data_IF_396280799398
#
_entry.id   IF_396280799398
#
_cell.length_a   1.000
_cell.length_b   1.000
_cell.length_c   1.000
_cell.angle_alpha   90.00
_cell.angle_beta   90.00
_cell.angle_gamma   90.00
#
_symmetry.space_group_name_H-M   'P 1'
#
loop_
_entity.id
_entity.type
_entity.pdbx_description
1 polymer ?
#
# COMPACT_ATOMS: atom_id res chain seq x y z
N UNK A 1 12.13 -15.03 -9.39
CA UNK A 1 11.86 -13.80 -8.01
C UNK A 1 12.62 -13.39 -7.87
N UNK A 2 13.95 -13.41 -8.01
CA UNK A 2 15.14 -13.05 -7.11
C UNK A 2 15.50 -11.47 -7.45
N UNK A 3 15.18 -10.84 -8.64
CA UNK A 3 14.81 -9.25 -8.88
C UNK A 3 14.29 -8.60 -8.62
N UNK A 4 13.09 -9.22 -8.20
CA UNK A 4 11.77 -8.34 -7.39
C UNK A 4 12.15 -8.33 -6.15
N UNK A 5 12.71 -9.60 -5.34
CA UNK A 5 13.10 -10.25 -3.86
C UNK A 5 14.26 -8.82 -3.49
N UNK A 6 15.42 -8.71 -4.26
CA UNK A 6 16.35 -7.81 -4.06
C UNK A 6 16.08 -6.55 -4.04
N UNK A 7 15.35 -5.84 -4.92
CA UNK A 7 14.63 -4.53 -5.19
C UNK A 7 13.43 -4.50 -3.65
N UNK A 8 12.53 -5.41 -3.33
CA UNK A 8 12.06 -5.17 -2.09
C UNK A 8 13.22 -5.09 -0.81
N UNK A 9 13.87 -5.66 -0.56
CA UNK A 9 15.30 -5.62 0.30
C UNK A 9 15.76 -4.54 0.25
N UNK A 10 15.97 -3.81 -1.03
CA UNK A 10 16.94 -2.38 -0.68
C UNK A 10 15.99 -1.18 -0.70
N UNK A 11 14.38 -1.66 -0.56
CA UNK A 11 13.45 -0.49 -0.84
C UNK A 11 12.78 -0.50 0.62
N UNK A 12 13.36 -1.74 1.93
CA UNK A 12 12.99 -2.28 3.12
C UNK A 12 14.36 -1.23 3.59
N UNK A 13 15.27 -1.86 3.30
CA UNK A 13 16.17 -0.78 4.10
C UNK A 13 16.14 0.33 3.71
N UNK A 14 15.85 1.27 2.86
CA UNK A 14 15.92 2.26 2.48
C UNK A 14 15.25 3.60 3.19
N UNK A 15 13.49 2.80 2.99
CA UNK A 15 12.39 3.16 4.05
C UNK A 15 12.04 3.18 5.27
N UNK A 16 13.40 1.82 5.97
CA UNK A 16 13.18 2.03 7.79
C UNK A 16 11.92 1.30 7.89
N UNK A 17 11.14 0.94 6.78
CA UNK A 17 9.79 0.26 6.95
C UNK A 17 10.00 -1.10 7.68
N UNK A 18 9.32 -1.66 8.60
CA UNK A 18 8.71 -3.04 9.69
C UNK A 18 8.12 -4.14 9.23
N UNK A 19 7.36 -3.58 8.35
CA UNK A 19 7.11 -4.70 7.24
C UNK A 19 6.91 -5.27 5.62
N UNK A 20 6.59 -6.16 5.16
CA UNK A 20 6.90 -5.99 3.80
C UNK A 20 5.55 -6.75 3.40
N UNK A 21 4.06 -6.15 2.60
CA UNK A 21 2.90 -6.36 2.31
C UNK A 21 3.15 -7.05 0.83
N UNK A 22 2.55 -7.93 0.33
CA UNK A 22 3.09 -8.59 -0.71
C UNK A 22 1.31 -9.06 -1.40
N UNK A 23 0.84 -7.87 -2.42
CA UNK A 23 -0.84 -7.76 -3.37
C UNK A 23 -0.22 -7.92 -4.15
N UNK A 24 -1.66 -7.91 -5.35
CA UNK A 24 -2.01 -8.18 -6.36
C UNK A 24 -1.55 -9.99 -7.11
N UNK A 25 -2.04 -10.48 -8.23
CA UNK A 25 -2.21 -11.88 -8.88
C UNK A 25 -1.38 -12.49 -8.52
N UNK A 26 0.02 -12.23 -8.41
CA UNK A 26 1.51 -12.80 -8.52
C UNK A 26 1.55 -13.49 -7.06
N UNK A 27 0.95 -12.34 -6.11
CA UNK A 27 1.34 -12.91 -4.96
C UNK A 27 0.46 -14.38 -3.97
N UNK A 28 -0.27 -14.92 -5.21
CA UNK A 28 0.06 -16.60 -4.65
C UNK A 28 0.73 -17.27 -4.95
N UNK A 29 1.98 -17.18 -5.49
CA UNK A 29 2.63 -17.41 -6.21
C UNK A 29 3.84 -18.08 -4.37
N UNK A 30 3.31 -19.69 -4.40
CA UNK A 30 3.91 -19.98 -3.07
C UNK A 30 5.85 -19.64 -3.04
N UNK A 31 6.51 -19.67 -4.37
CA UNK A 31 7.90 -19.71 -4.43
C UNK A 31 8.05 -18.13 -4.12
N UNK A 32 7.45 -17.16 -4.65
CA UNK A 32 7.47 -15.78 -4.41
C UNK A 32 7.55 -15.33 -2.76
N UNK A 33 6.30 -16.09 -2.20
CA UNK A 33 6.00 -15.30 -0.70
C UNK A 33 7.02 -16.26 0.15
N UNK A 34 7.77 -17.54 -0.16
CA UNK A 34 8.72 -17.84 0.37
C UNK A 34 10.08 -16.96 0.48
N UNK A 35 10.74 -16.62 -0.57
CA UNK A 35 11.47 -15.91 -1.05
C UNK A 35 11.27 -14.35 -0.19
N UNK A 36 10.42 -13.67 0.02
CA UNK A 36 10.08 -12.74 0.73
C UNK A 36 10.01 -12.90 1.72
N UNK A 37 9.40 -13.93 2.51
CA UNK A 37 9.39 -14.10 4.27
C UNK A 37 10.67 -14.56 4.31
N UNK A 38 11.71 -14.85 3.83
CA UNK A 38 13.15 -14.83 4.27
C UNK A 38 13.84 -13.62 4.06
N UNK A 39 13.59 -12.87 3.65
CA UNK A 39 13.80 -11.37 3.60
C UNK A 39 13.72 -10.46 4.48
N UNK A 40 12.15 -11.11 4.76
CA UNK A 40 11.76 -10.12 6.16
C UNK A 40 12.11 -10.90 7.54
N UNK A 41 12.55 -11.91 7.81
CA UNK A 41 12.88 -12.70 8.71
C UNK A 41 14.84 -12.45 8.87
N UNK A 42 15.17 -12.13 7.10
CA UNK A 42 16.49 -11.67 7.83
C UNK A 42 16.54 -10.25 8.63
N UNK A 43 15.53 -9.26 8.50
CA UNK A 43 15.50 -7.96 8.17
C UNK A 43 14.80 -7.75 10.12
N UNK A 44 14.29 -8.96 10.43
CA UNK A 44 13.54 -8.80 11.69
C UNK A 44 12.15 -8.31 11.61
N UNK A 45 12.14 -7.81 10.16
CA UNK A 45 10.23 -7.12 9.74
C UNK A 45 9.15 -8.13 9.65
N UNK A 46 8.03 -7.92 9.52
CA UNK A 46 6.39 -8.58 9.63
C UNK A 46 6.76 -8.80 7.85
N UNK A 47 6.10 -10.14 7.59
CA UNK A 47 5.98 -10.52 6.31
C UNK A 47 4.56 -10.77 6.43
N UNK A 48 3.78 -10.18 5.31
CA UNK A 48 1.76 -10.64 5.32
C UNK A 48 1.59 -10.55 3.63
N UNK A 49 0.87 -11.90 3.24
CA UNK A 49 0.74 -11.74 1.97
C UNK A 49 -1.12 -11.75 1.84
N UNK A 50 -1.77 -10.80 0.80
CA UNK A 50 -3.32 -10.29 0.82
C UNK A 50 -3.53 -11.42 0.80
N UNK A 51 -4.57 -11.91 0.88
CA UNK A 51 -5.70 -13.14 0.75
C UNK A 51 -6.04 -13.42 -0.98
N UNK A 52 -6.07 -14.38 -1.22
CA UNK A 52 -6.46 -14.54 -2.59
C UNK A 52 -7.87 -13.81 -3.58
N UNK A 53 -8.34 -13.69 -2.97
CA UNK A 53 -10.06 -13.30 -2.71
C UNK A 53 -9.80 -11.45 -2.72
N UNK A 54 -9.01 -11.31 -2.18
CA UNK A 54 -8.87 -9.73 -2.43
C UNK A 54 -7.54 -9.17 -2.80
N UNK A 55 -6.51 -10.21 -3.31
CA UNK A 55 -5.24 -9.57 -4.22
C UNK A 55 -5.31 -9.42 -5.30
N UNK A 56 -6.77 -10.37 -6.00
CA UNK A 56 -7.16 -9.35 -7.13
C UNK A 56 -7.34 -8.53 -7.42
N UNK A 57 -7.90 -7.64 -8.85
CA UNK A 57 -9.00 -6.41 -8.85
C UNK A 57 -10.14 -7.21 -8.70
N UNK A 58 -10.44 -6.46 -7.30
CA UNK A 58 -11.67 -6.49 -7.07
C UNK A 58 -12.29 -5.12 -6.76
N UNK A 59 -13.96 -5.33 -7.27
CA UNK A 59 -14.83 -3.59 -6.27
C UNK A 59 -15.02 -3.86 -4.67
N UNK A 60 -14.07 -4.22 -3.96
CA UNK A 60 -14.14 -4.27 -2.37
C UNK A 60 -12.76 -2.99 -2.16
N UNK A 61 -12.01 -3.30 -2.73
CA UNK A 61 -10.63 -2.47 -2.40
C UNK A 61 -11.04 -1.03 -3.46
N UNK A 62 -12.15 -1.03 -4.29
CA UNK A 62 -12.56 0.48 -4.93
C UNK A 62 -13.40 1.12 -3.99
N UNK A 63 -14.41 0.14 -3.56
CA UNK A 63 -15.46 1.09 -2.55
C UNK A 63 -14.92 1.22 -1.54
N UNK A 64 -13.78 0.51 -0.77
CA UNK A 64 -13.27 0.56 0.70
C UNK A 64 -12.44 1.90 0.58
N UNK A 65 -11.67 2.03 -0.28
CA UNK A 65 -10.90 3.53 -0.73
C UNK A 65 -11.68 4.70 -0.93
N UNK A 66 -13.05 4.42 -1.83
CA UNK A 66 -13.94 5.21 -1.86
C UNK A 66 -14.44 5.68 -0.13
N UNK A 67 -15.21 5.06 0.54
CA UNK A 67 -15.46 5.05 1.84
C UNK A 67 -14.39 5.87 2.41
N UNK A 68 -13.05 5.40 2.57
CA UNK A 68 -12.11 6.29 3.47
C UNK A 68 -11.81 7.88 2.49
N UNK A 69 -12.26 8.02 1.47
CA UNK A 69 -11.86 9.07 0.62
C UNK A 69 -13.14 10.00 1.28
N UNK A 70 -14.45 9.88 1.30
CA UNK A 70 -15.56 10.21 1.63
C UNK A 70 -15.27 10.56 3.62
N UNK A 71 -14.75 9.76 4.02
CA UNK A 71 -14.92 9.80 5.26
C UNK A 71 -13.93 10.87 5.39
N UNK A 72 -12.84 10.88 4.73
CA UNK A 72 -12.34 12.69 5.13
C UNK A 72 -12.33 13.42 4.18
N UNK A 73 -13.34 13.75 3.51
CA UNK A 73 -13.81 15.00 2.64
C UNK A 73 -13.17 14.99 1.47
N UNK A 74 -12.53 13.81 0.84
CA UNK A 74 -12.10 13.70 -0.60
C UNK A 74 -13.21 13.43 -1.73
N UNK A 75 -13.76 14.32 -2.09
CA UNK A 75 -14.78 14.10 -3.25
C UNK A 75 -14.23 14.71 -4.34
N UNK A 76 -15.32 14.52 -5.49
CA UNK A 76 -14.48 14.74 -6.76
C UNK A 76 -16.33 14.93 -7.69
N UNK A 77 -16.45 16.66 -7.58
CA UNK A 77 -17.51 16.47 -8.82
C UNK A 77 -17.57 15.88 -9.99
N UNK A 78 -19.11 15.67 -10.23
CA UNK A 78 -19.34 14.93 -11.44
C UNK A 78 -18.74 15.42 -12.85
N UNK A 79 -18.66 16.35 -12.83
CA UNK A 79 -17.90 17.15 -14.13
C UNK A 79 -16.25 17.41 -14.12
N UNK A 80 -15.71 16.87 -13.03
CA UNK A 80 -14.31 16.61 -12.69
C UNK A 80 -13.98 14.98 -12.60
N UNK A 81 -14.82 14.10 -12.87
CA UNK A 81 -14.42 12.30 -12.48
C UNK A 81 -14.20 11.90 -13.96
N UNK A 82 -13.24 12.54 -14.32
CA UNK A 82 -12.51 11.55 -15.75
C UNK A 82 -11.81 10.53 -15.65
N UNK A 83 -11.62 9.77 -16.50
CA UNK A 83 -10.83 8.84 -16.30
C UNK A 83 -9.06 9.16 -16.42
N UNK A 84 -8.20 8.76 -15.59
CA UNK A 84 -6.80 9.15 -15.99
C UNK A 84 -5.86 7.87 -15.61
N UNK A 85 -5.50 7.45 -16.84
CA UNK A 85 -4.84 6.39 -17.40
C UNK A 85 -3.70 6.08 -16.37
N UNK A 86 -3.03 7.27 -16.64
CA UNK A 86 -1.52 7.34 -16.04
C UNK A 86 -1.85 7.79 -14.81
N UNK A 87 -2.70 7.67 -14.08
CA UNK A 87 -2.81 8.53 -12.82
C UNK A 87 -1.52 7.83 -11.75
N UNK A 88 -0.75 8.54 -11.18
CA UNK A 88 0.65 8.38 -10.77
C UNK A 88 0.37 8.47 -8.70
N UNK A 89 0.66 7.24 -8.20
CA UNK A 89 0.47 7.35 -6.80
C UNK A 89 0.62 8.48 -5.91
N UNK A 90 1.86 9.26 -5.93
CA UNK A 90 2.58 10.65 -5.54
C UNK A 90 1.15 11.61 -6.15
N UNK A 91 0.54 11.50 -7.17
CA UNK A 91 -0.53 12.66 -7.58
C UNK A 91 -1.78 12.88 -6.46
N UNK A 92 -2.03 11.85 -5.48
CA UNK A 92 -3.49 11.20 -4.47
C UNK A 92 -3.29 11.80 -3.16
N UNK A 93 -3.56 12.82 -3.08
CA UNK A 93 -3.79 12.99 -1.13
C UNK A 93 -4.17 11.48 -0.72
N UNK A 94 -3.43 11.56 0.62
CA UNK A 94 -4.26 10.24 1.56
C UNK A 94 -4.34 10.68 2.85
N UNK A 95 -5.48 11.26 3.18
CA UNK A 95 -5.76 12.04 4.35
C UNK A 95 -6.26 11.40 6.13
N UNK A 96 -6.54 9.88 5.50
CA UNK A 96 -6.66 8.55 6.32
C UNK A 96 -5.29 8.30 6.93
N UNK A 97 -4.47 8.55 6.76
CA UNK A 97 -2.83 8.14 7.13
C UNK A 97 -2.34 9.68 7.72
N UNK A 98 -3.24 10.40 8.21
CA UNK A 98 -1.75 11.35 9.26
C UNK A 98 -2.19 10.68 10.54
N UNK A 99 -0.79 10.88 10.61
CA UNK A 99 -0.33 10.45 11.83
C UNK A 99 -0.81 11.19 13.10
N UNK A 100 -1.37 10.78 14.51
CA UNK A 100 -1.42 11.64 15.52
C UNK A 100 -0.36 12.65 16.02
N UNK A 101 0.78 12.93 15.25
CA UNK A 101 1.82 13.29 15.68
C UNK A 101 1.94 14.84 15.35
N UNK A 102 1.37 15.26 14.59
CA UNK A 102 1.09 16.68 13.86
C UNK A 102 -0.15 17.42 15.01
N UNK A 103 -1.04 16.58 15.70
CA UNK A 103 -1.51 17.73 15.76
C UNK A 103 -1.62 18.59 17.11
N UNK A 104 -0.28 18.40 17.84
CA UNK A 104 0.69 19.20 19.00
C UNK A 104 1.65 20.14 18.71
N UNK A 105 1.11 21.01 17.13
CA UNK A 105 2.72 22.03 16.74
C UNK A 105 1.84 23.69 16.42
N UNK A 106 1.06 23.70 16.70
CA UNK A 106 0.09 24.87 16.74
C UNK A 106 -0.52 25.43 18.19
N UNK A 107 0.86 25.80 18.98
CA UNK A 107 0.70 25.94 20.60
C UNK A 107 1.83 26.46 20.85
N UNK A 108 2.84 27.17 20.70
CA UNK A 108 3.77 28.20 21.46
C UNK A 108 4.19 29.48 20.30
#
# INVERSE_FOLDING_TARGET
>A
FSMICEVTERALVHTGKDAILLTGGVAANRRLRVMMESIAKDHGVVFKAVPVEYARDNGAMIAWTGVLSLLHNVTIPVDESFIRPRWRLDAVDIPWRMNKHEVNKEGC
#
